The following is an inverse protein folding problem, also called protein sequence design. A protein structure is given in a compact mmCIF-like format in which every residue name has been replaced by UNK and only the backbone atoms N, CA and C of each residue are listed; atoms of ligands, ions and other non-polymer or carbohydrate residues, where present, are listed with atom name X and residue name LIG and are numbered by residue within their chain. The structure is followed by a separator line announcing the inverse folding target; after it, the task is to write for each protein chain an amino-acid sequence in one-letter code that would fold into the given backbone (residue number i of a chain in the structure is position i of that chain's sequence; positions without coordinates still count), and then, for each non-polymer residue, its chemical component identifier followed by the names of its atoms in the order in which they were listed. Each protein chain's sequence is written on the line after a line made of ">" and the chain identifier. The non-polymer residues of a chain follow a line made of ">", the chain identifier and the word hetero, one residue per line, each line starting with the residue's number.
data_IF_184865245465
#
_entry.id   IF_184865245465
#
_cell.length_a   1.000
_cell.length_b   1.000
_cell.length_c   1.000
_cell.angle_alpha   90.00
_cell.angle_beta   90.00
_cell.angle_gamma   90.00
#
_symmetry.space_group_name_H-M   'P 1'
#
loop_
_entity.id
_entity.type
_entity.pdbx_description
1 polymer ?
#
# COMPACT_ATOMS: atom_id res chain seq x y z
N UNK A 1 44.22 -20.85 43.15
CA UNK A 1 44.86 -20.07 42.21
C UNK A 1 45.89 -21.76 41.88
N UNK A 2 45.67 -22.01 40.78
CA UNK A 2 46.00 -20.88 39.44
C UNK A 2 45.15 -21.69 38.21
N UNK A 3 44.83 -21.26 37.11
CA UNK A 3 44.00 -21.49 35.98
C UNK A 3 44.63 -22.43 35.22
N UNK A 4 44.17 -23.36 34.72
CA UNK A 4 44.08 -24.43 33.23
C UNK A 4 42.59 -24.15 32.74
N UNK A 5 42.87 -23.30 31.24
CA UNK A 5 41.39 -23.07 30.54
C UNK A 5 42.12 -24.13 29.33
N UNK A 6 41.59 -25.10 29.05
CA UNK A 6 41.21 -25.21 27.85
C UNK A 6 40.07 -25.96 27.17
N UNK A 7 38.68 -25.41 26.68
CA UNK A 7 38.06 -26.22 26.03
C UNK A 7 37.15 -25.30 24.80
N UNK A 8 38.25 -25.40 23.98
CA UNK A 8 37.66 -24.91 21.86
C UNK A 8 36.42 -24.78 22.10
N UNK A 9 35.68 -24.35 22.28
CA UNK A 9 33.77 -24.63 21.53
C UNK A 9 34.09 -23.84 20.42
N UNK A 10 33.83 -24.41 19.27
CA UNK A 10 33.95 -24.02 17.55
C UNK A 10 32.07 -23.63 17.85
N UNK A 11 31.86 -22.14 18.16
CA UNK A 11 30.57 -21.68 17.94
C UNK A 11 30.44 -21.04 16.57
N UNK A 12 29.75 -21.73 15.46
CA UNK A 12 28.93 -21.86 14.90
C UNK A 12 28.60 -20.34 14.29
N UNK A 13 28.73 -19.96 13.46
CA UNK A 13 27.94 -19.13 12.28
C UNK A 13 26.96 -18.37 12.66
N UNK A 14 27.44 -17.01 12.94
CA UNK A 14 26.59 -16.09 12.62
C UNK A 14 26.28 -15.80 10.97
N UNK A 15 24.91 -16.86 10.60
CA UNK A 15 24.26 -16.39 9.76
C UNK A 15 23.30 -15.36 9.72
N UNK A 16 23.91 -13.99 9.49
CA UNK A 16 22.90 -13.02 9.35
C UNK A 16 22.61 -13.74 7.92
N UNK A 17 21.54 -14.03 7.81
CA UNK A 17 20.48 -14.00 6.71
C UNK A 17 19.73 -12.89 7.19
N UNK A 18 20.63 -11.82 6.02
CA UNK A 18 19.49 -10.18 5.89
C UNK A 18 18.60 -10.63 5.59
N UNK A 19 17.28 -10.94 5.90
CA UNK A 19 16.54 -11.38 4.62
C UNK A 19 15.79 -9.59 4.46
N UNK A 20 16.22 -9.05 3.49
CA UNK A 20 16.26 -8.35 2.45
C UNK A 20 14.76 -8.21 2.51
N UNK A 21 13.95 -7.53 3.44
CA UNK A 21 12.12 -7.53 2.78
C UNK A 21 12.39 -7.07 1.41
N UNK A 22 11.70 -7.74 0.10
CA UNK A 22 11.51 -7.35 -0.68
C UNK A 22 9.81 -6.34 -0.20
N UNK A 23 10.25 -5.21 -1.00
CA UNK A 23 9.14 -4.32 -0.13
C UNK A 23 8.32 -4.61 -1.75
N UNK A 24 6.83 -5.46 -0.52
CA UNK A 24 5.91 -5.72 -1.31
C UNK A 24 5.23 -4.80 -2.32
N UNK A 25 5.27 -4.81 -3.19
CA UNK A 25 4.98 -4.01 -5.10
C UNK A 25 3.77 -3.81 -4.90
N UNK A 26 2.97 -2.69 -4.09
CA UNK A 26 1.45 -2.62 -3.91
C UNK A 26 1.37 -1.22 -5.08
N UNK A 27 0.67 -1.74 -5.92
CA UNK A 27 0.19 -0.41 -7.17
C UNK A 27 -0.76 0.20 -7.19
N UNK A 28 -0.71 1.75 -6.40
CA UNK A 28 -1.44 2.85 -6.07
C UNK A 28 -1.89 3.69 -7.07
N UNK A 29 -3.42 4.02 -7.70
CA UNK A 29 -3.60 4.86 -9.38
C UNK A 29 -3.11 6.15 -8.57
N UNK A 30 -2.97 6.61 -7.50
CA UNK A 30 -2.80 8.23 -6.60
C UNK A 30 -1.29 8.54 -7.01
N UNK A 31 -0.61 7.36 -7.54
CA UNK A 31 1.13 8.09 -7.51
C UNK A 31 1.08 8.55 -8.40
N UNK A 32 1.83 9.46 -8.94
CA UNK A 32 2.39 9.90 -9.55
C UNK A 32 2.84 9.00 -10.85
N UNK A 33 3.92 7.82 -10.87
CA UNK A 33 4.40 6.96 -11.45
C UNK A 33 3.29 6.43 -12.00
N UNK A 34 2.48 5.33 -11.26
CA UNK A 34 1.35 4.96 -11.67
C UNK A 34 0.30 5.45 -12.87
N UNK A 35 0.28 7.01 -12.47
CA UNK A 35 -0.71 8.01 -13.30
C UNK A 35 0.18 7.82 -14.80
N UNK A 36 1.69 8.26 -14.60
CA UNK A 36 2.02 8.39 -15.73
C UNK A 36 1.88 7.32 -16.85
N UNK A 37 2.46 6.29 -15.89
CA UNK A 37 2.28 4.68 -16.84
C UNK A 37 1.13 4.69 -17.68
N UNK A 38 0.03 4.72 -16.83
CA UNK A 38 -1.32 4.67 -17.30
C UNK A 38 -1.36 5.36 -18.48
N UNK A 39 -0.96 6.68 -18.22
CA UNK A 39 -0.86 7.75 -19.39
C UNK A 39 -2.13 8.34 -19.13
N UNK A 40 -2.51 8.94 -18.11
CA UNK A 40 -3.56 9.56 -17.68
C UNK A 40 -3.11 10.90 -18.36
N UNK A 41 -3.86 11.95 -18.81
CA UNK A 41 -4.24 12.84 -18.97
C UNK A 41 -4.19 14.05 -17.66
N UNK A 42 -3.87 15.21 -18.28
CA UNK A 42 -3.87 16.31 -16.36
C UNK A 42 -5.32 16.61 -16.24
N UNK A 43 -6.26 16.45 -16.91
CA UNK A 43 -7.60 16.61 -16.03
C UNK A 43 -8.04 15.13 -14.81
N UNK A 44 -7.60 13.88 -15.72
CA UNK A 44 -7.53 12.91 -14.86
C UNK A 44 -6.45 13.13 -13.52
N UNK A 45 -5.54 13.03 -13.68
CA UNK A 45 -4.22 13.57 -12.33
C UNK A 45 -5.17 14.00 -11.56
N UNK A 46 -5.49 15.54 -11.82
CA UNK A 46 -6.07 16.57 -11.05
C UNK A 46 -7.34 16.06 -10.54
N UNK A 47 -8.32 14.72 -11.35
CA UNK A 47 -9.58 14.37 -10.58
C UNK A 47 -9.36 12.94 -9.76
N UNK A 48 -8.13 12.31 -9.73
CA UNK A 48 -7.55 11.43 -8.87
C UNK A 48 -6.60 11.73 -8.12
N UNK A 49 -6.25 12.99 -8.11
CA UNK A 49 -5.12 13.65 -7.04
C UNK A 49 -7.14 14.53 -5.80
N UNK A 50 -7.77 15.03 -6.28
CA UNK A 50 -8.48 15.48 -6.00
C UNK A 50 -9.10 14.45 -4.73
N UNK A 51 -10.15 13.33 -5.24
CA UNK A 51 -10.72 12.04 -5.10
C UNK A 51 -9.75 11.71 -3.79
N UNK A 52 -8.58 11.18 -4.28
CA UNK A 52 -7.48 10.93 -2.90
C UNK A 52 -7.84 11.54 -1.76
N UNK A 53 -7.57 12.96 -1.93
CA UNK A 53 -7.91 13.98 -0.69
C UNK A 53 -8.76 13.95 -0.13
N UNK A 54 -10.05 14.48 -1.08
CA UNK A 54 -11.73 13.74 -0.38
C UNK A 54 -10.90 12.47 0.69
N UNK A 55 -10.83 11.28 0.16
CA UNK A 55 -10.51 9.73 0.84
C UNK A 55 -10.27 10.37 2.36
N UNK A 56 -8.84 10.70 1.92
CA UNK A 56 -8.24 10.93 3.39
C UNK A 56 -8.31 12.07 4.20
N UNK A 57 -9.36 13.12 3.78
CA UNK A 57 -9.87 13.98 4.93
C UNK A 57 -11.19 13.37 5.38
N UNK A 58 -12.08 12.19 4.74
CA UNK A 58 -13.21 11.21 5.34
C UNK A 58 -12.60 10.60 6.23
N UNK A 59 -11.50 9.80 6.05
CA UNK A 59 -11.12 8.90 7.18
C UNK A 59 -10.43 9.61 7.92
N UNK A 60 -9.90 10.63 7.74
CA UNK A 60 -9.36 11.83 8.99
C UNK A 60 -10.10 11.83 10.49
N UNK A 61 -11.04 12.02 9.76
CA UNK A 61 -12.72 12.43 10.53
C UNK A 61 -13.24 11.37 11.14
N UNK A 62 -13.31 10.35 10.25
CA UNK A 62 -13.86 8.92 10.78
C UNK A 62 -12.94 8.49 12.18
N UNK A 63 -11.40 8.57 12.15
CA UNK A 63 -10.56 8.25 12.93
C UNK A 63 -10.63 9.18 14.12
N UNK A 64 -11.21 10.43 14.00
CA UNK A 64 -11.32 11.54 14.90
C UNK A 64 -12.48 11.17 15.89
N UNK A 65 -13.47 10.56 15.49
CA UNK A 65 -14.70 10.54 16.07
C UNK A 65 -14.61 9.51 16.97
N UNK A 66 -15.05 10.31 18.42
CA UNK A 66 -14.49 9.00 19.47
C UNK A 66 -16.32 8.69 20.01
N UNK A 67 -17.69 8.86 18.92
CA UNK A 67 -18.58 8.02 19.82
C UNK A 67 -18.45 7.17 18.75
N UNK A 68 -17.46 6.20 18.01
CA UNK A 68 -17.67 5.36 17.10
C UNK A 68 -16.55 4.19 17.91
N UNK A 69 -17.10 2.66 17.95
CA UNK A 69 -16.28 1.88 18.40
C UNK A 69 -14.88 1.91 17.46
N UNK A 70 -13.98 0.83 17.14
CA UNK A 70 -13.16 0.15 16.28
C UNK A 70 -13.63 0.12 15.24
N UNK A 71 -14.55 -1.12 15.93
CA UNK A 71 -15.13 -1.63 14.64
C UNK A 71 -16.01 -1.25 13.67
N UNK A 72 -16.66 -0.29 13.89
CA UNK A 72 -17.40 1.02 13.45
C UNK A 72 -16.46 2.23 12.98
N UNK A 73 -15.72 2.43 13.28
CA UNK A 73 -14.39 3.30 12.54
C UNK A 73 -14.02 2.27 11.42
N UNK A 74 -13.79 1.29 11.26
CA UNK A 74 -13.21 0.04 10.45
C UNK A 74 -13.86 -0.18 9.42
N UNK A 75 -15.31 -0.13 9.64
CA UNK A 75 -16.13 -0.29 8.09
C UNK A 75 -16.84 0.78 7.63
N UNK A 76 -16.35 2.13 8.07
CA UNK A 76 -16.84 3.13 7.33
C UNK A 76 -15.84 3.42 6.65
N UNK A 77 -14.18 3.40 7.12
CA UNK A 77 -12.91 3.41 6.77
C UNK A 77 -13.11 2.45 5.50
N UNK A 78 -13.39 1.15 5.35
CA UNK A 78 -13.14 0.55 4.44
C UNK A 78 -14.86 0.57 3.62
N UNK A 79 -15.49 1.18 3.65
CA UNK A 79 -16.65 1.88 2.60
C UNK A 79 -15.74 3.49 2.10
N UNK A 80 -15.07 3.86 2.46
CA UNK A 80 -14.80 5.10 2.03
C UNK A 80 -13.69 4.46 0.62
N UNK A 81 -12.98 3.41 1.31
CA UNK A 81 -11.83 3.10 0.36
C UNK A 81 -12.94 2.27 -0.46
N UNK A 82 -13.80 1.63 -0.64
CA UNK A 82 -14.83 1.07 -1.96
C UNK A 82 -15.25 1.93 -3.06
N UNK A 83 -15.91 3.33 -2.06
CA UNK A 83 -16.53 4.31 -2.55
C UNK A 83 -14.85 5.03 -3.73
N UNK A 84 -13.85 5.24 -2.94
CA UNK A 84 -12.96 5.78 -3.77
C UNK A 84 -12.10 4.96 -4.94
N UNK A 85 -12.37 3.83 -4.88
CA UNK A 85 -11.94 2.76 -5.62
C UNK A 85 -12.74 3.00 -7.18
N UNK A 86 -14.26 2.94 -6.92
CA UNK A 86 -15.33 3.17 -7.73
C UNK A 86 -15.03 4.57 -8.88
N UNK A 87 -15.00 5.72 -7.43
CA UNK A 87 -14.74 6.84 -7.83
C UNK A 87 -13.44 6.72 -9.13
N UNK A 88 -12.29 6.24 -9.13
CA UNK A 88 -10.87 5.87 -9.48
C UNK A 88 -11.53 5.37 -11.25
N UNK A 89 -12.24 4.47 -11.31
CA UNK A 89 -12.53 3.23 -12.21
C UNK A 89 -13.36 4.13 -13.05
N UNK A 90 -14.36 4.95 -12.42
CA UNK A 90 -14.94 5.56 -13.43
C UNK A 90 -14.38 7.32 -14.03
N UNK A 91 -13.00 7.41 -13.81
CA UNK A 91 -12.15 8.42 -14.24
C UNK A 91 -11.38 8.10 -15.07
N UNK A 92 -11.03 6.77 -15.56
CA UNK A 92 -10.13 6.18 -16.14
C UNK A 92 -11.33 5.55 -17.60
N UNK A 93 -10.68 5.90 -18.84
CA UNK A 93 -10.90 4.84 -20.29
C UNK A 93 -11.05 3.57 -19.58
N UNK A 94 -11.75 2.84 -20.71
CA UNK A 94 -12.05 1.33 -20.43
C UNK A 94 -10.19 0.86 -20.65
N UNK A 95 -9.95 1.34 -21.68
CA UNK A 95 -8.34 0.66 -21.85
C UNK A 95 -7.65 0.89 -20.50
N UNK A 96 -7.40 1.97 -19.96
CA UNK A 96 -6.58 2.47 -18.73
C UNK A 96 -7.15 1.90 -17.33
N UNK A 97 -8.37 1.63 -17.64
CA UNK A 97 -9.03 0.49 -16.31
C UNK A 97 -8.53 -0.86 -16.54
N UNK A 98 -8.29 -1.56 -18.26
CA UNK A 98 -7.55 -2.90 -17.91
C UNK A 98 -6.49 -2.70 -17.14
N UNK A 99 -5.50 -1.85 -18.35
CA UNK A 99 -4.18 -1.39 -17.84
C UNK A 99 -4.11 -1.46 -16.49
N UNK A 100 -4.54 -0.94 -15.56
CA UNK A 100 -4.72 -0.65 -14.19
C UNK A 100 -4.53 -1.87 -13.13
N UNK A 101 -5.69 -2.48 -13.86
CA UNK A 101 -6.38 -3.66 -13.62
C UNK A 101 -5.03 -5.15 -13.91
N UNK A 102 -4.81 -4.76 -14.70
CA UNK A 102 -3.18 -5.68 -15.25
C UNK A 102 -1.86 -5.69 -14.37
N UNK A 103 -1.98 -4.45 -14.37
CA UNK A 103 -0.61 -3.98 -13.17
C UNK A 103 -0.99 -4.32 -11.70
N UNK A 104 -2.08 -4.09 -11.40
CA UNK A 104 -2.44 -4.63 -9.68
C UNK A 104 -2.40 -6.23 -9.73
N UNK A 105 -2.76 -7.21 -10.50
CA UNK A 105 -2.63 -8.58 -10.67
C UNK A 105 -1.07 -8.67 -10.65
N UNK A 106 -0.21 -8.14 -11.62
CA UNK A 106 1.12 -8.56 -11.52
C UNK A 106 1.70 -8.42 -10.36
N UNK A 107 1.05 -6.91 -9.97
CA UNK A 107 1.71 -6.46 -8.37
C UNK A 107 1.46 -7.86 -7.38
N UNK A 108 0.28 -8.45 -7.46
CA UNK A 108 -0.27 -9.35 -6.57
C UNK A 108 1.00 -10.94 -6.77
N UNK A 109 0.80 -11.06 -8.15
CA UNK A 109 1.52 -12.14 -8.16
C UNK A 109 3.12 -12.45 -7.72
N UNK A 110 3.62 -11.38 -8.20
CA UNK A 110 5.28 -11.27 -7.32
C UNK A 110 5.31 -11.19 -6.41
N UNK A 111 4.41 -11.56 -5.12
CA UNK A 111 4.66 -12.54 -3.92
C UNK A 111 4.89 -13.82 -3.60
#
# INVERSE_FOLDING_TARGET
>A
MKRTIILTVLLFTLSLVGYAQEKKNVVFLHKTETMNELGLDTEQQTKITALTKASFAEITKIKKNTELTESQRKTQISSVYRQRQKDYEAALTPQQLKKYNEMKEAAKNNK
#
